data_IF_082203146917
#
_entry.id   IF_082203146917
#
_cell.length_a   1.000
_cell.length_b   1.000
_cell.length_c   1.000
_cell.angle_alpha   90.00
_cell.angle_beta   90.00
_cell.angle_gamma   90.00
#
_symmetry.space_group_name_H-M   'P 1'
#
loop_
_entity.id
_entity.type
_entity.pdbx_description
1 polymer ?
#
# COMPACT_ATOMS: atom_id res chain seq x y z
N UNK A 1 -15.56 21.34 -28.04
CA UNK A 1 -14.23 21.91 -27.04
C UNK A 1 -14.70 21.50 -25.86
N UNK A 2 -14.29 19.87 -25.21
CA UNK A 2 -14.59 19.87 -23.94
C UNK A 2 -13.37 19.68 -23.11
N UNK A 3 -13.36 20.73 -22.35
CA UNK A 3 -12.69 21.12 -20.68
C UNK A 3 -12.77 19.35 -20.70
N UNK A 4 -10.97 19.37 -20.65
CA UNK A 4 -10.38 18.36 -19.70
C UNK A 4 -9.97 18.65 -18.09
N UNK A 5 -11.12 17.69 -17.29
CA UNK A 5 -11.21 18.14 -16.00
C UNK A 5 -9.50 17.44 -14.93
N UNK A 6 -8.71 17.87 -15.72
CA UNK A 6 -7.12 17.66 -15.26
C UNK A 6 -6.93 17.35 -13.33
N UNK A 7 -6.87 15.71 -13.53
CA UNK A 7 -6.44 15.32 -11.99
C UNK A 7 -5.37 16.13 -11.95
N UNK A 8 -5.39 17.12 -10.63
CA UNK A 8 -4.30 17.60 -9.80
C UNK A 8 -4.24 16.87 -8.57
N UNK A 9 -3.47 15.87 -8.32
CA UNK A 9 -3.35 15.47 -7.11
C UNK A 9 -1.95 15.49 -6.36
N UNK A 10 -1.89 16.76 -5.80
CA UNK A 10 -0.84 16.66 -5.06
C UNK A 10 -0.67 17.32 -4.07
N UNK A 11 -0.99 17.05 -2.86
CA UNK A 11 -0.75 17.60 -1.68
C UNK A 11 0.81 17.83 -1.08
N UNK A 12 1.16 19.14 -1.71
CA UNK A 12 2.28 19.57 -0.74
C UNK A 12 2.00 20.54 -0.57
N UNK A 13 2.45 20.40 0.97
CA UNK A 13 2.23 21.06 2.53
C UNK A 13 2.51 22.43 2.24
N UNK A 14 1.70 23.56 2.14
CA UNK A 14 1.14 24.89 2.04
C UNK A 14 -0.11 25.20 2.76
N UNK A 15 -0.11 26.23 3.43
CA UNK A 15 -1.46 26.04 4.20
C UNK A 15 -2.86 26.00 3.14
N UNK A 16 -4.05 25.94 3.97
CA UNK A 16 -5.38 25.50 2.99
C UNK A 16 -5.97 26.79 2.60
N UNK A 17 -5.07 27.24 1.91
CA UNK A 17 -5.77 27.82 1.00
C UNK A 17 -7.02 27.06 0.15
N UNK A 18 -8.06 27.47 0.28
CA UNK A 18 -9.36 26.96 -0.42
C UNK A 18 -9.45 26.59 -2.11
N UNK A 19 -8.71 25.53 -2.41
CA UNK A 19 -9.02 24.85 -3.13
C UNK A 19 -10.44 23.66 -3.07
N UNK A 20 -11.89 24.30 -3.03
CA UNK A 20 -12.87 23.57 -3.15
C UNK A 20 -13.13 23.41 -4.06
N UNK A 21 -13.25 22.27 -4.09
CA UNK A 21 -14.36 21.43 -5.07
C UNK A 21 -15.58 21.24 -4.92
N UNK A 22 -15.99 22.34 -5.66
CA UNK A 22 -17.54 22.66 -5.59
C UNK A 22 -18.17 21.32 -6.04
N UNK A 23 -19.44 20.60 -5.79
CA UNK A 23 -19.66 19.67 -6.27
C UNK A 23 -19.26 17.82 -6.55
N UNK A 24 -18.12 17.90 -5.60
CA UNK A 24 -17.54 16.35 -5.19
C UNK A 24 -18.54 15.28 -5.24
N UNK A 25 -18.81 14.49 -6.28
CA UNK A 25 -19.33 13.50 -6.89
C UNK A 25 -18.87 12.23 -6.18
N UNK A 26 -17.58 11.93 -6.56
CA UNK A 26 -16.95 11.11 -5.74
C UNK A 26 -15.47 11.55 -5.01
N UNK A 27 -14.93 10.84 -3.84
CA UNK A 27 -13.99 10.75 -3.78
C UNK A 27 -12.74 9.56 -3.62
N UNK A 28 -11.79 9.26 -3.50
CA UNK A 28 -10.85 8.22 -3.67
C UNK A 28 -10.02 8.24 -3.06
N UNK A 29 -10.07 7.13 -1.83
CA UNK A 29 -8.27 6.96 -1.12
C UNK A 29 -7.57 5.60 -1.64
N UNK A 30 -6.61 5.60 -2.47
CA UNK A 30 -5.66 4.27 -2.92
C UNK A 30 -4.87 3.94 -2.16
N UNK A 31 -4.49 2.74 -1.74
CA UNK A 31 -3.13 2.22 -0.90
C UNK A 31 -4.22 2.80 0.40
N UNK A 32 -5.40 2.51 0.87
CA UNK A 32 -5.77 3.12 2.18
C UNK A 32 -4.77 3.23 3.45
N UNK A 33 -4.32 2.48 3.89
CA UNK A 33 -3.82 1.71 4.59
C UNK A 33 -2.61 2.32 5.08
N UNK A 34 -1.84 3.42 4.32
CA UNK A 34 -0.62 4.05 3.87
C UNK A 34 -0.89 4.78 5.16
N UNK A 35 0.00 4.88 6.01
CA UNK A 35 0.62 5.80 7.19
C UNK A 35 0.66 6.78 7.07
N UNK A 36 1.00 7.57 5.41
CA UNK A 36 1.15 9.02 5.27
C UNK A 36 0.08 10.07 4.84
N UNK A 37 -1.69 9.22 5.29
CA UNK A 37 -2.65 9.62 5.18
C UNK A 37 -2.93 10.16 6.83
N UNK A 38 -1.79 10.04 7.24
CA UNK A 38 -2.24 10.54 8.83
C UNK A 38 -1.04 11.56 8.85
N UNK A 39 -1.35 12.68 9.25
CA UNK A 39 -0.39 13.61 10.02
C UNK A 39 0.15 13.59 10.89
N UNK A 40 1.46 13.75 11.65
CA UNK A 40 1.91 13.37 12.77
C UNK A 40 2.35 14.79 13.23
N UNK A 41 2.08 15.68 12.47
CA UNK A 41 2.53 17.07 12.86
C UNK A 41 1.15 17.91 13.34
N UNK A 42 1.02 18.55 14.04
CA UNK A 42 0.12 19.64 14.31
C UNK A 42 -0.18 20.80 13.08
N UNK A 43 -1.25 20.42 13.14
CA UNK A 43 -2.89 20.00 13.36
C UNK A 43 -2.68 18.59 12.80
N UNK A 44 -3.13 17.95 13.90
CA UNK A 44 -3.33 16.04 13.29
C UNK A 44 -4.37 15.99 13.04
N UNK A 45 -4.34 15.12 11.84
CA UNK A 45 -5.50 14.98 11.28
C UNK A 45 -5.30 13.60 9.93
N UNK A 46 -6.38 13.16 10.12
CA UNK A 46 -6.40 11.79 9.05
C UNK A 46 -7.25 12.63 8.07
N UNK A 47 -6.57 11.82 6.50
CA UNK A 47 -7.17 12.09 5.76
C UNK A 47 -8.59 11.52 5.34
N UNK A 48 -8.84 10.13 5.58
CA UNK A 48 -9.56 9.43 5.75
C UNK A 48 -10.78 10.13 6.42
N UNK A 49 -10.78 10.97 7.59
CA UNK A 49 -11.77 11.70 8.42
C UNK A 49 -11.88 12.70 7.44
N UNK A 50 -11.29 13.79 6.99
CA UNK A 50 -11.42 14.55 5.84
C UNK A 50 -12.44 14.01 4.89
N UNK A 51 -11.72 13.28 3.98
CA UNK A 51 -12.42 12.23 2.84
C UNK A 51 -14.36 12.23 3.38
N UNK A 52 -13.97 11.38 4.59
CA UNK A 52 -15.41 11.17 4.92
C UNK A 52 -16.54 12.33 5.19
N UNK A 53 -15.77 13.19 5.66
CA UNK A 53 -16.68 14.46 5.75
C UNK A 53 -16.87 15.09 4.98
N UNK A 54 -15.76 15.49 3.83
CA UNK A 54 -16.29 15.92 2.66
C UNK A 54 -17.20 15.30 1.87
N UNK A 55 -17.31 14.12 1.48
CA UNK A 55 -17.93 13.02 1.06
C UNK A 55 -19.57 12.98 1.59
N UNK A 56 -19.61 13.20 2.49
CA UNK A 56 -20.91 13.47 3.57
C UNK A 56 -21.90 14.81 2.86
N UNK A 57 -20.82 15.89 3.04
CA UNK A 57 -21.40 17.47 3.15
C UNK A 57 -21.95 17.71 1.46
N UNK A 58 -21.40 17.02 0.45
CA UNK A 58 -21.37 16.92 -1.04
C UNK A 58 -22.59 15.74 -1.38
N UNK A 59 -22.84 14.58 -0.11
CA UNK A 59 -23.73 13.69 -0.78
C UNK A 59 -22.60 12.63 -2.00
N UNK A 60 -21.46 12.51 -1.56
CA UNK A 60 -20.28 11.93 -2.50
C UNK A 60 -20.19 11.03 -2.27
N UNK A 61 -19.89 9.75 -3.30
CA UNK A 61 -19.32 8.71 -2.44
C UNK A 61 -18.31 8.73 -2.15
N UNK A 62 -17.48 8.00 -1.17
CA UNK A 62 -16.15 7.76 -0.57
C UNK A 62 -15.59 5.98 -1.41
N UNK A 63 -14.96 6.09 -2.04
CA UNK A 63 -14.25 4.84 -2.19
C UNK A 63 -12.50 4.62 -1.47
N UNK A 64 -12.43 3.35 -0.67
CA UNK A 64 -11.48 3.27 -0.14
C UNK A 64 -10.53 1.96 -1.18
N UNK A 65 -9.91 2.14 -1.66
CA UNK A 65 -9.12 0.91 -2.64
C UNK A 65 -7.63 0.47 -2.01
N UNK A 66 -7.04 -0.88 -1.30
CA UNK A 66 -6.52 -1.45 -1.00
C UNK A 66 -6.64 -3.22 -1.35
N UNK A 67 -5.02 -3.36 -1.69
CA UNK A 67 -4.84 -4.74 -1.49
C UNK A 67 -5.13 -5.42 -0.25
N UNK A 68 -4.52 -4.81 0.85
CA UNK A 68 -4.60 -4.80 2.55
C UNK A 68 -4.70 -3.96 2.91
N UNK A 69 -6.39 -3.83 2.53
CA UNK A 69 -7.22 -3.17 3.45
C UNK A 69 -7.27 -3.21 5.31
N UNK A 70 -6.69 -1.69 5.87
CA UNK A 70 -6.50 -1.30 7.60
C UNK A 70 -7.50 -2.69 7.92
N UNK A 71 -7.12 -2.47 9.33
CA UNK A 71 -8.59 -3.36 9.75
C UNK A 71 -9.65 -2.56 10.29
N UNK A 72 -9.43 -1.89 10.80
CA UNK A 72 -10.76 -0.41 10.64
C UNK A 72 -11.43 -1.08 9.44
N UNK A 73 -11.09 -0.38 8.45
CA UNK A 73 -11.89 -0.82 7.18
C UNK A 73 -12.22 -1.95 6.54
N UNK A 74 -11.65 -2.78 7.32
CA UNK A 74 -12.19 -4.14 7.15
C UNK A 74 -12.98 -4.58 8.27
N UNK A 75 -13.08 -4.47 9.17
CA UNK A 75 -14.06 -4.49 10.42
C UNK A 75 -15.37 -3.74 9.68
N UNK A 76 -14.85 -2.57 9.50
CA UNK A 76 -16.11 -1.67 9.27
C UNK A 76 -17.43 -2.21 8.11
N UNK A 77 -16.30 -2.66 6.97
CA UNK A 77 -17.00 -3.91 5.99
C UNK A 77 -18.08 -5.08 6.65
N UNK A 78 -16.96 -5.53 7.85
CA UNK A 78 -17.80 -6.82 8.59
C UNK A 78 -18.79 -6.84 9.14
N UNK A 79 -19.23 -5.53 9.53
CA UNK A 79 -20.52 -4.67 9.89
C UNK A 79 -21.19 -3.99 9.41
N UNK A 80 -21.10 -4.09 8.19
CA UNK A 80 -22.24 -3.58 7.26
C UNK A 80 -22.29 -2.37 7.32
N UNK A 81 -20.88 -1.45 8.00
CA UNK A 81 -20.87 -0.06 8.08
C UNK A 81 -20.72 0.62 6.61
N UNK A 82 -20.01 -0.17 5.74
CA UNK A 82 -19.20 0.24 4.33
C UNK A 82 -19.51 -1.22 3.48
N UNK A 83 -19.96 -0.95 2.40
CA UNK A 83 -19.82 -1.83 1.02
C UNK A 83 -18.60 -2.64 1.50
N UNK A 84 -18.43 -3.52 0.79
CA UNK A 84 -17.00 -4.70 0.51
C UNK A 84 -17.32 -4.92 -0.68
N UNK A 85 -16.44 -4.55 -2.02
CA UNK A 85 -16.26 -4.81 -3.18
C UNK A 85 -14.99 -5.61 -3.47
N UNK A 86 -15.31 -7.17 -3.90
CA UNK A 86 -13.88 -7.30 -4.05
C UNK A 86 -13.57 -8.46 -5.63
N UNK A 87 -12.13 -7.69 -5.59
CA UNK A 87 -11.56 -8.03 -7.26
C UNK A 87 -11.30 -9.39 -6.54
N UNK A 88 -11.72 -10.37 -7.18
CA UNK A 88 -10.97 -11.64 -7.10
C UNK A 88 -10.08 -12.37 -8.37
N UNK A 89 -10.28 -11.96 -9.18
CA UNK A 89 -9.58 -11.97 -10.64
C UNK A 89 -8.38 -11.00 -11.08
N UNK A 90 -7.03 -11.23 -11.13
CA UNK A 90 -6.24 -10.55 -11.67
C UNK A 90 -6.09 -9.83 -12.95
N UNK A 91 -5.91 -8.93 -12.98
CA UNK A 91 -5.95 -8.40 -14.45
C UNK A 91 -4.54 -9.07 -15.62
N UNK A 92 -4.97 -9.72 -16.36
CA UNK A 92 -3.95 -10.31 -17.36
C UNK A 92 -4.12 -11.80 -17.00
N UNK A 93 -4.63 -12.45 -15.61
CA UNK A 93 -4.78 -13.85 -15.78
C UNK A 93 -3.70 -14.30 -15.23
N UNK A 94 -2.52 -13.88 -15.13
CA UNK A 94 -1.09 -14.40 -14.64
C UNK A 94 -1.13 -15.38 -13.14
N UNK A 95 -0.64 -16.29 -13.17
CA UNK A 95 -0.45 -17.10 -11.84
C UNK A 95 0.32 -15.80 -10.80
N UNK A 96 -0.34 -16.28 -9.58
CA UNK A 96 0.83 -16.00 -8.48
C UNK A 96 1.82 -16.78 -8.39
N UNK A 97 2.94 -15.83 -8.14
CA UNK A 97 4.46 -16.17 -7.90
C UNK A 97 4.52 -16.92 -6.95
N UNK A 98 5.19 -18.49 -6.94
CA UNK A 98 5.65 -19.31 -5.73
C UNK A 98 6.64 -19.20 -4.91
N UNK A 99 6.04 -19.25 -3.34
CA UNK A 99 6.84 -18.52 -2.15
C UNK A 99 7.16 -20.06 -1.87
N UNK A 100 8.75 -19.49 -1.12
CA UNK A 100 9.67 -20.69 -0.58
C UNK A 100 9.85 -19.89 0.55
N UNK A 101 9.69 -20.77 1.54
CA UNK A 101 10.17 -19.88 2.86
C UNK A 101 11.14 -21.29 3.60
N UNK A 102 12.28 -20.17 3.96
CA UNK A 102 13.60 -20.68 4.21
C UNK A 102 13.62 -20.77 6.16
N UNK A 103 13.65 -21.71 6.61
CA UNK A 103 14.10 -21.63 8.16
C UNK A 103 15.86 -20.94 8.35
N UNK A 104 15.85 -19.92 8.67
CA UNK A 104 17.22 -19.30 8.72
C UNK A 104 18.01 -19.93 10.73
N UNK A 105 17.16 -20.30 11.07
CA UNK A 105 18.40 -20.90 12.06
C UNK A 105 18.26 -22.71 11.47
N UNK A 106 17.76 -23.16 11.02
CA UNK A 106 18.65 -24.62 10.23
C UNK A 106 19.40 -24.37 9.15
N UNK A 107 19.56 -23.19 8.28
CA UNK A 107 20.35 -22.96 7.84
C UNK A 107 22.00 -22.68 8.37
N UNK A 108 21.73 -21.36 9.89
CA UNK A 108 23.12 -21.63 10.74
C UNK A 108 23.29 -22.71 10.94
N UNK A 109 22.32 -23.50 11.69
CA UNK A 109 22.50 -25.18 12.10
C UNK A 109 23.30 -25.97 11.16
N UNK A 110 22.95 -25.95 9.72
CA UNK A 110 23.90 -26.56 8.72
C UNK A 110 24.88 -25.60 8.14
N UNK A 111 25.67 -24.69 8.95
CA UNK A 111 26.97 -24.00 8.76
C UNK A 111 26.60 -22.82 7.85
N UNK A 112 25.75 -22.54 7.43
CA UNK A 112 25.04 -21.21 7.01
C UNK A 112 25.57 -19.96 7.96
N UNK A 113 26.49 -18.91 8.00
CA UNK A 113 26.01 -18.13 9.28
C UNK A 113 25.51 -16.89 8.20
N UNK A 114 25.65 -16.77 7.02
CA UNK A 114 25.03 -15.26 6.49
C UNK A 114 23.47 -15.11 6.83
N UNK A 115 23.67 -14.42 6.42
CA UNK A 115 22.13 -13.40 6.59
C UNK A 115 20.94 -13.96 5.34
N UNK A 116 21.70 -14.17 4.15
CA UNK A 116 20.41 -14.77 3.32
C UNK A 116 20.73 -16.41 3.09
N UNK A 117 19.76 -17.09 2.71
CA UNK A 117 19.59 -18.64 2.68
C UNK A 117 20.81 -18.80 1.33
N UNK A 118 21.08 -20.27 1.99
CA UNK A 118 22.18 -20.84 0.66
C UNK A 118 21.03 -20.59 -1.15
N UNK A 119 19.26 -21.05 -0.63
CA UNK A 119 18.71 -20.93 -2.03
C UNK A 119 17.94 -19.95 -2.02
N UNK A 120 18.18 -18.65 -1.76
CA UNK A 120 18.10 -17.54 -2.00
C UNK A 120 19.14 -17.06 -3.03
N UNK A 121 20.52 -17.41 -2.51
CA UNK A 121 22.18 -16.93 -3.10
C UNK A 121 22.12 -17.52 -4.53
N UNK A 122 21.58 -19.06 -4.39
CA UNK A 122 21.45 -19.74 -5.53
C UNK A 122 20.23 -19.07 -6.75
N UNK A 123 19.52 -18.43 -6.23
CA UNK A 123 18.10 -17.95 -7.35
C UNK A 123 18.50 -17.02 -7.52
N UNK A 124 19.15 -15.87 -6.61
CA UNK A 124 19.81 -14.28 -7.12
C UNK A 124 20.86 -14.85 -8.48
N UNK A 125 21.83 -15.87 -8.02
CA UNK A 125 22.83 -16.54 -9.15
C UNK A 125 22.25 -16.94 -10.47
N UNK A 126 21.09 -17.74 -10.46
CA UNK A 126 20.49 -18.17 -11.58
C UNK A 126 19.75 -16.89 -12.49
N UNK A 127 19.50 -15.80 -12.02
CA UNK A 127 18.79 -14.61 -12.07
C UNK A 127 19.65 -13.52 -12.89
N UNK A 128 20.93 -13.38 -12.52
CA UNK A 128 21.92 -13.15 -12.66
C UNK A 128 22.89 -13.87 -14.18
N UNK A 129 22.88 -14.75 -14.29
CA UNK A 129 23.22 -15.86 -15.43
C UNK A 129 22.26 -15.50 -16.56
N UNK A 130 20.99 -15.23 -16.38
CA UNK A 130 19.91 -15.29 -17.54
C UNK A 130 19.91 -13.89 -17.61
N UNK A 131 20.50 -12.46 -16.87
CA UNK A 131 20.70 -11.30 -17.15
C UNK A 131 19.05 -10.51 -16.56
N UNK A 132 18.14 -11.63 -15.32
CA UNK A 132 17.41 -11.21 -14.84
C UNK A 132 17.56 -10.22 -13.57
N UNK A 133 16.64 -9.33 -13.40
CA UNK A 133 16.40 -8.35 -12.08
C UNK A 133 16.06 -9.29 -10.92
N UNK A 134 16.84 -9.18 -9.85
CA UNK A 134 16.02 -9.72 -8.52
C UNK A 134 15.87 -8.37 -7.72
N UNK A 135 14.45 -8.17 -6.43
CA UNK A 135 14.11 -7.53 -5.90
C UNK A 135 14.55 -8.29 -4.26
N UNK A 136 15.22 -7.44 -3.65
CA UNK A 136 15.15 -7.63 -1.89
C UNK A 136 14.67 -6.87 -1.55
N UNK A 137 13.69 -7.44 -0.34
CA UNK A 137 13.34 -6.31 0.50
C UNK A 137 14.16 -7.28 2.00
N UNK A 138 14.71 -5.72 1.98
CA UNK A 138 15.47 -6.10 4.01
C UNK A 138 14.50 -5.35 4.63
N UNK A 139 13.81 -5.78 5.64
CA UNK A 139 13.31 -5.19 6.54
C UNK A 139 14.13 -5.27 8.02
N UNK A 140 15.52 -4.88 8.40
CA UNK A 140 16.64 -4.74 9.32
C UNK A 140 17.20 -3.66 8.96
N UNK A 141 17.03 -2.55 9.93
CA UNK A 141 17.92 -1.45 9.85
C UNK A 141 19.06 -1.64 10.99
N UNK A 142 20.47 -1.87 10.60
CA UNK A 142 21.57 -1.79 11.07
C UNK A 142 22.21 -2.92 10.36
N UNK A 143 23.44 -3.10 10.07
CA UNK A 143 24.78 -4.01 9.52
C UNK A 143 24.82 -4.97 10.69
N UNK A 144 24.56 -4.97 11.86
CA UNK A 144 24.94 -6.31 13.06
C UNK A 144 24.07 -5.34 14.15
N UNK A 145 23.71 -6.61 14.81
CA UNK A 145 23.29 -6.33 16.39
C UNK A 145 24.35 -7.08 17.04
N UNK A 146 25.23 -6.19 17.52
CA UNK A 146 26.05 -6.46 18.48
C UNK A 146 25.34 -7.61 19.64
#
# INVERSE_FOLDING_TARGET
MADDPGWRGGYRGRHPQRDFFENIGLVIIDEEQEHTYRSESAPRYSAHEVARQRAAENGALLLLASATPSTESYFAAQKGRTQLVRLTKRYGGNPLPSVQIVDMRAELASGNPREISLALEDAIRRNLEVHKQTILLLNRRGYQTV
#
